data_IF_809602234568
#
_entry.id   IF_809602234568
#
_cell.length_a   1.000
_cell.length_b   1.000
_cell.length_c   1.000
_cell.angle_alpha   90.00
_cell.angle_beta   90.00
_cell.angle_gamma   90.00
#
_symmetry.space_group_name_H-M   'P 1'
#
loop_
_entity.id
_entity.type
_entity.pdbx_description
1 polymer ?
#
# COMPACT_ATOMS: atom_id res chain seq x y z
N UNK A 1 -21.67 10.86 -6.83
CA UNK A 1 -21.73 10.55 -5.33
C UNK A 1 -20.64 11.38 -4.76
N UNK A 2 -20.90 12.19 -4.04
CA UNK A 2 -19.87 12.55 -3.07
C UNK A 2 -18.88 11.78 -2.16
N UNK A 3 -18.22 11.16 -2.49
CA UNK A 3 -17.67 9.90 -1.27
C UNK A 3 -17.53 10.60 -0.56
N UNK A 4 -18.49 10.72 1.27
CA UNK A 4 -18.56 11.36 2.10
C UNK A 4 -16.88 10.61 2.79
N UNK A 5 -16.00 11.40 3.82
CA UNK A 5 -15.07 11.14 4.18
C UNK A 5 -15.32 10.07 5.38
N UNK A 6 -16.56 9.67 5.95
CA UNK A 6 -17.30 8.99 6.55
C UNK A 6 -17.17 7.47 6.02
N UNK A 7 -17.79 7.39 4.93
CA UNK A 7 -18.23 6.45 4.01
C UNK A 7 -16.86 5.64 3.78
N UNK A 8 -16.02 6.97 3.19
CA UNK A 8 -14.74 6.34 2.87
C UNK A 8 -13.91 5.37 4.42
N UNK A 9 -13.82 6.41 5.34
CA UNK A 9 -13.02 5.90 6.65
C UNK A 9 -13.82 4.80 7.04
N UNK A 10 -15.36 4.27 6.93
CA UNK A 10 -16.25 3.24 7.52
C UNK A 10 -15.33 2.16 6.60
N UNK A 11 -15.09 2.25 5.01
CA UNK A 11 -15.17 1.22 4.24
C UNK A 11 -13.45 0.77 4.62
N UNK A 12 -12.82 1.94 4.76
CA UNK A 12 -11.41 1.19 5.02
C UNK A 12 -11.54 0.59 6.50
N UNK A 13 -11.99 1.02 7.07
CA UNK A 13 -12.19 0.35 8.73
C UNK A 13 -12.85 -1.41 8.53
N UNK A 14 -14.03 -1.25 8.43
CA UNK A 14 -14.88 -2.86 7.34
C UNK A 14 -13.66 -3.73 6.68
N UNK A 15 -13.06 -3.04 5.65
CA UNK A 15 -11.82 -4.03 4.81
C UNK A 15 -10.85 -4.30 5.36
N UNK A 16 -9.94 -3.02 6.70
CA UNK A 16 -9.34 -3.40 7.33
C UNK A 16 -9.75 -5.20 8.40
N UNK A 17 -10.69 -4.96 9.01
CA UNK A 17 -11.21 -5.65 9.98
C UNK A 17 -11.56 -7.20 9.55
N UNK A 18 -12.16 -7.57 7.81
CA UNK A 18 -12.54 -7.99 7.12
C UNK A 18 -11.10 -9.07 6.73
N UNK A 19 -10.21 -8.31 6.56
CA UNK A 19 -8.49 -8.69 5.92
C UNK A 19 -8.12 -9.31 7.13
N UNK A 20 -7.96 -8.79 8.48
CA UNK A 20 -7.27 -9.07 9.59
C UNK A 20 -8.28 -10.58 9.70
N UNK A 21 -9.79 -11.17 9.96
CA UNK A 21 -10.22 -11.74 10.42
C UNK A 21 -9.86 -13.03 9.03
N UNK A 22 -10.03 -12.45 7.69
CA UNK A 22 -9.43 -13.74 6.88
C UNK A 22 -8.01 -14.03 6.90
N UNK A 23 -6.91 -13.27 7.27
CA UNK A 23 -5.63 -13.71 7.62
C UNK A 23 -5.29 -14.95 8.75
N UNK A 24 -6.10 -14.48 9.73
CA UNK A 24 -6.51 -15.25 10.97
C UNK A 24 -6.89 -16.91 10.75
N UNK A 25 -8.20 -16.66 9.83
CA UNK A 25 -8.67 -18.03 9.83
C UNK A 25 -8.29 -18.97 8.77
N UNK A 26 -6.49 -18.33 8.44
CA UNK A 26 -6.33 -19.45 7.29
C UNK A 26 -6.46 -19.78 5.91
N UNK A 27 -7.52 -18.89 5.29
CA UNK A 27 -8.02 -18.60 4.32
C UNK A 27 -6.80 -18.47 3.04
N UNK A 28 -6.46 -19.30 2.33
CA UNK A 28 -5.60 -19.20 1.37
C UNK A 28 -5.75 -18.41 0.13
N UNK A 29 -6.24 -17.09 0.32
CA UNK A 29 -6.80 -16.06 -0.34
C UNK A 29 -5.61 -15.12 -0.51
N UNK A 30 -4.65 -15.32 -1.96
CA UNK A 30 -3.72 -14.58 -2.14
C UNK A 30 -3.93 -12.65 -1.75
N UNK A 31 -2.87 -12.57 -0.82
CA UNK A 31 -2.49 -10.94 0.04
C UNK A 31 -2.77 -9.34 -1.75
N UNK A 32 -2.97 -10.48 -2.49
CA UNK A 32 -2.49 -9.11 -3.29
C UNK A 32 -4.27 -8.59 -3.56
N UNK A 33 -5.55 -8.94 -3.75
CA UNK A 33 -6.51 -8.89 -3.64
C UNK A 33 -6.95 -7.68 -2.25
N UNK A 34 -6.62 -8.24 -0.89
CA UNK A 34 -6.93 -7.06 0.07
C UNK A 34 -5.69 -5.93 0.52
N UNK A 35 -4.19 -6.14 -0.55
CA UNK A 35 -3.24 -4.78 -0.58
C UNK A 35 -4.07 -3.83 -1.03
N UNK A 36 -4.67 -4.22 -2.42
CA UNK A 36 -4.65 -3.43 -2.73
C UNK A 36 -5.95 -2.40 -2.50
N UNK A 37 -6.96 -3.53 -2.35
CA UNK A 37 -8.50 -2.61 -1.33
C UNK A 37 -7.80 -1.80 -0.19
N UNK A 38 -6.83 -1.79 0.79
CA UNK A 38 -6.32 -1.47 1.85
C UNK A 38 -5.42 -0.31 1.35
N UNK A 39 -4.92 -0.22 -0.06
CA UNK A 39 -4.01 0.75 -0.39
C UNK A 39 -5.03 1.87 -1.15
N UNK A 40 -5.56 1.10 -1.88
CA UNK A 40 -6.85 2.30 -2.84
C UNK A 40 -7.80 2.61 -1.71
N UNK A 41 -8.21 2.12 -0.55
CA UNK A 41 -9.35 3.23 0.15
C UNK A 41 -8.30 4.18 0.89
N UNK A 42 -7.38 4.01 1.21
CA UNK A 42 -6.27 4.90 2.00
C UNK A 42 -5.78 6.13 1.16
N UNK A 43 -6.05 6.35 -0.27
CA UNK A 43 -5.63 6.59 -1.22
C UNK A 43 -6.66 7.63 -1.43
N UNK A 44 -8.12 6.52 -1.40
CA UNK A 44 -9.13 7.44 -1.21
C UNK A 44 -9.30 8.39 -0.17
N UNK A 45 -9.32 7.96 1.20
CA UNK A 45 -9.63 8.89 1.90
C UNK A 45 -8.64 9.70 2.15
N UNK A 46 -7.30 10.14 1.54
CA UNK A 46 -6.51 11.30 1.52
C UNK A 46 -6.89 11.90 0.40
N UNK A 47 -7.75 11.68 -0.66
CA UNK A 47 -8.34 12.40 -1.48
C UNK A 47 -9.75 13.42 -1.29
N UNK A 48 -9.86 12.51 -0.26
CA UNK A 48 -11.12 13.33 0.05
C UNK A 48 -11.23 14.79 1.26
N UNK A 49 -9.76 13.93 1.89
CA UNK A 49 -9.34 15.27 3.38
C UNK A 49 -8.71 16.01 2.84
N UNK A 50 -8.05 15.90 1.69
CA UNK A 50 -7.26 16.98 1.38
C UNK A 50 -7.93 18.20 0.34
N UNK A 51 -9.03 17.80 -0.15
CA UNK A 51 -10.04 18.11 -1.18
C UNK A 51 -9.81 17.77 -2.65
N UNK A 52 -9.44 16.92 -2.70
CA UNK A 52 -8.57 16.59 -4.22
C UNK A 52 -9.87 16.04 -5.60
N UNK A 53 -9.47 17.23 -6.31
CA UNK A 53 -10.61 17.08 -7.72
C UNK A 53 -10.47 15.22 -7.63
N UNK A 54 -11.37 14.73 -8.73
CA UNK A 54 -11.50 13.70 -8.89
C UNK A 54 -10.56 12.81 -9.93
N UNK A 55 -10.16 13.58 -10.47
CA UNK A 55 -9.44 13.02 -11.58
C UNK A 55 -7.45 12.89 -10.16
N UNK A 56 -7.46 13.61 -9.51
CA UNK A 56 -6.19 13.84 -8.74
C UNK A 56 -6.81 12.39 -7.22
N UNK A 57 -8.17 12.09 -6.79
CA UNK A 57 -8.50 11.10 -6.24
C UNK A 57 -8.08 9.89 -6.31
N UNK A 58 -8.45 9.38 -7.93
CA UNK A 58 -8.08 8.30 -8.88
C UNK A 58 -6.75 8.01 -8.54
N UNK A 59 -5.82 8.83 -9.13
CA UNK A 59 -4.52 8.62 -8.82
C UNK A 59 -3.65 8.55 -7.55
N UNK A 60 -4.43 9.21 -6.17
CA UNK A 60 -4.01 8.73 -5.08
C UNK A 60 -4.34 7.25 -4.69
N UNK A 61 -5.75 6.81 -4.97
CA UNK A 61 -6.35 5.52 -5.05
C UNK A 61 -5.33 4.68 -5.86
N UNK A 62 -4.66 4.74 -6.93
CA UNK A 62 -3.80 3.99 -7.80
C UNK A 62 -2.41 3.68 -7.18
N UNK A 63 -1.63 5.02 -6.42
CA UNK A 63 -0.60 5.07 -5.77
C UNK A 63 -0.54 4.75 -4.76
N UNK A 64 -2.04 4.44 -3.36
CA UNK A 64 -2.17 4.15 -2.53
C UNK A 64 -1.80 2.36 -2.54
N UNK A 65 -3.09 2.14 -3.66
CA UNK A 65 -2.87 0.64 -3.75
C UNK A 65 -1.68 -0.23 -4.40
N UNK A 66 -0.82 0.87 -4.92
CA UNK A 66 0.47 0.19 -5.87
C UNK A 66 1.70 -0.04 -4.55
N UNK A 67 1.60 0.82 -3.35
CA UNK A 67 2.41 1.58 -2.78
C UNK A 67 2.26 -0.02 -1.06
N UNK A 68 0.95 0.21 -0.74
CA UNK A 68 1.13 -1.35 -0.15
C UNK A 68 1.03 -2.90 -0.92
N UNK A 69 1.16 -2.97 -2.35
CA UNK A 69 1.25 -4.08 -3.28
C UNK A 69 2.50 -3.95 -2.94
N UNK A 70 3.85 -2.98 -3.63
CA UNK A 70 4.79 -2.99 -3.52
C UNK A 70 5.29 -3.40 -2.05
N UNK A 71 4.89 -2.82 -0.62
CA UNK A 71 4.92 -3.66 0.53
C UNK A 71 5.00 -5.14 0.84
N UNK A 72 3.54 -5.38 0.81
CA UNK A 72 3.34 -6.96 0.77
C UNK A 72 3.68 -8.23 -0.33
N UNK A 73 4.23 -7.63 -1.73
CA UNK A 73 4.74 -8.73 -2.61
C UNK A 73 6.24 -8.40 -2.50
N UNK A 74 6.75 -7.35 -1.61
CA UNK A 74 8.52 -7.47 -1.99
C UNK A 74 9.08 -6.80 -3.23
N UNK A 75 8.64 -6.59 -4.07
CA UNK A 75 8.43 -6.52 -5.29
C UNK A 75 8.01 -5.59 -6.01
N UNK A 76 8.84 -4.08 -6.21
CA UNK A 76 8.37 -2.64 -6.22
C UNK A 76 8.19 -2.67 -7.75
N UNK A 77 8.97 -3.39 -8.88
CA UNK A 77 8.52 -3.31 -10.13
C UNK A 77 7.99 -3.84 -10.41
N UNK A 78 7.31 -5.17 -10.16
CA UNK A 78 6.00 -5.41 -10.13
C UNK A 78 4.89 -4.69 -9.95
N UNK A 79 5.07 -4.05 -8.70
CA UNK A 79 3.88 -3.34 -7.98
C UNK A 79 3.31 -2.08 -9.03
N UNK A 80 4.16 -1.31 -9.29
CA UNK A 80 4.58 -0.52 -10.66
C UNK A 80 4.29 -0.73 -11.97
N UNK A 81 4.62 -1.87 -12.54
CA UNK A 81 4.16 -2.62 -13.86
C UNK A 81 2.34 -2.91 -13.54
N UNK A 82 2.24 -3.54 -12.90
CA UNK A 82 1.04 -4.07 -12.19
C UNK A 82 -0.12 -2.94 -12.60
N UNK A 83 0.23 -1.83 -11.40
CA UNK A 83 -0.56 -0.44 -11.58
C UNK A 83 -0.62 0.35 -12.93
N UNK A 84 0.18 0.19 -13.70
CA UNK A 84 0.21 0.79 -14.69
C UNK A 84 -0.68 0.12 -15.66
N UNK A 85 -0.33 -1.38 -15.70
CA UNK A 85 -1.15 -1.83 -16.85
C UNK A 85 -2.68 -1.82 -16.48
N UNK A 86 -2.77 -2.12 -14.93
CA UNK A 86 -4.69 -1.88 -14.74
C UNK A 86 -5.42 -0.71 -14.89
N UNK A 87 -4.79 -0.05 -14.78
CA UNK A 87 -5.31 1.45 -14.79
C UNK A 87 -4.97 2.35 -15.95
N UNK A 88 -4.26 1.81 -16.86
CA UNK A 88 -3.68 2.99 -17.91
C UNK A 88 -4.09 4.63 -17.94
N UNK A 89 -2.92 4.71 -16.96
CA UNK A 89 -3.04 6.03 -16.67
C UNK A 89 -2.90 7.36 -17.63
N UNK A 90 -3.38 8.39 -17.44
CA UNK A 90 -3.11 9.55 -18.16
C UNK A 90 -1.44 9.77 -17.46
N UNK A 91 -0.47 10.32 -17.77
CA UNK A 91 0.63 10.68 -17.63
C UNK A 91 1.61 11.19 -16.25
N UNK A 92 0.30 11.96 -15.62
CA UNK A 92 0.43 12.60 -14.19
C UNK A 92 0.68 11.04 -13.10
N UNK A 93 -0.22 10.15 -13.70
CA UNK A 93 -0.25 9.09 -12.22
C UNK A 93 1.18 8.54 -12.45
N UNK A 94 1.65 8.50 -13.30
CA UNK A 94 3.15 7.29 -13.39
C UNK A 94 4.22 7.91 -12.75
N UNK A 95 4.16 9.06 -12.55
CA UNK A 95 5.58 9.52 -11.61
C UNK A 95 4.67 9.18 -10.54
N UNK A 96 3.65 9.22 -9.46
CA UNK A 96 2.80 9.17 -8.87
C UNK A 96 3.22 8.15 -7.54
N UNK A 97 3.07 7.27 -8.61
CA UNK A 97 2.80 6.06 -8.66
C UNK A 97 4.62 5.59 -8.17
N UNK A 98 5.15 6.01 -9.25
CA UNK A 98 6.92 5.55 -9.01
C UNK A 98 7.39 6.08 -7.54
N UNK A 99 6.85 7.48 -6.66
CA UNK A 99 7.24 7.87 -5.95
C UNK A 99 6.84 7.18 -4.90
N UNK A 100 5.39 6.96 -4.96
CA UNK A 100 4.86 5.93 -3.78
C UNK A 100 5.34 4.90 -3.35
N UNK A 101 5.84 3.76 -4.64
CA UNK A 101 6.52 2.59 -4.69
C UNK A 101 7.76 2.88 -4.17
N UNK A 102 8.56 3.84 -4.30
CA UNK A 102 9.92 4.17 -4.14
C UNK A 102 10.25 4.94 -2.46
N UNK A 103 8.86 5.45 -1.70
CA UNK A 103 8.74 5.34 -0.09
C UNK A 103 8.44 4.70 0.01
N UNK A 104 7.63 3.89 -0.41
CA UNK A 104 7.58 2.57 0.41
C UNK A 104 8.32 1.38 0.45
N UNK A 105 9.23 1.19 -0.51
CA UNK A 105 10.51 0.37 -0.72
C UNK A 105 11.19 1.07 0.40
N UNK A 106 11.99 2.02 0.02
CA UNK A 106 13.14 2.72 1.23
C UNK A 106 12.24 2.82 2.81
N UNK A 107 11.44 2.86 2.98
CA UNK A 107 10.89 2.55 4.27
C UNK A 107 10.81 1.13 4.74
N UNK A 108 10.66 0.27 3.68
CA UNK A 108 10.99 -1.34 4.34
C UNK A 108 12.10 -1.22 4.48
N UNK A 109 13.30 -1.11 3.19
CA UNK A 109 14.73 -1.40 3.13
C UNK A 109 15.08 -0.75 4.88
N UNK A 110 15.03 0.43 5.40
CA UNK A 110 15.50 1.16 6.58
C UNK A 110 15.33 0.54 7.74
N UNK A 111 13.60 -0.06 7.73
CA UNK A 111 12.88 -1.20 8.79
C UNK A 111 14.04 -2.64 8.96
N UNK A 112 14.49 -2.78 7.63
CA UNK A 112 14.94 -4.36 7.59
C UNK A 112 16.90 -4.06 7.98
N UNK A 113 16.96 -3.01 7.70
CA UNK A 113 18.77 -2.58 7.65
C UNK A 113 18.64 -2.68 9.34
N UNK A 114 17.90 -1.76 9.75
CA UNK A 114 17.83 -1.80 11.70
C UNK A 114 17.58 -3.30 12.29
N UNK A 115 17.18 -4.37 11.52
CA UNK A 115 16.98 -5.80 12.30
C UNK A 115 18.45 -6.38 11.80
N UNK A 116 19.19 -6.18 10.77
CA UNK A 116 20.71 -6.28 10.65
C UNK A 116 21.36 -5.95 11.98
N UNK A 117 21.06 -4.80 12.23
CA UNK A 117 22.15 -4.00 13.53
C UNK A 117 21.92 -4.92 14.74
N UNK A 118 20.84 -4.71 15.04
CA UNK A 118 20.22 -5.33 16.21
C UNK A 118 20.84 -6.95 16.17
N UNK A 119 20.52 -7.97 15.62
CA UNK A 119 20.63 -9.09 15.32
C UNK A 119 22.43 -9.58 15.40
N UNK A 120 23.26 -8.47 14.98
CA UNK A 120 24.57 -8.74 15.06
C UNK A 120 25.15 -8.50 16.08
N UNK A 121 24.57 -7.64 17.10
CA UNK A 121 24.81 -7.75 19.11
C UNK A 121 24.66 -8.53 19.61
N UNK A 122 24.11 -9.75 19.20
CA UNK A 122 23.77 -10.87 19.72
C UNK A 122 24.52 -12.11 19.84
N UNK A 123 25.73 -11.94 18.61
CA UNK A 123 26.02 -13.12 18.42
C UNK A 123 27.47 -12.55 19.17
N UNK A 124 27.58 -12.77 20.41
CA UNK A 124 29.29 -12.64 21.67
C UNK A 124 29.92 -14.51 21.12
N UNK A 125 30.86 -14.34 20.65
CA UNK A 125 31.48 -16.12 20.78
C UNK A 125 31.58 -16.14 22.11
N UNK A 126 30.79 -17.39 22.75
CA UNK A 126 30.57 -18.38 23.59
C UNK A 126 32.09 -19.07 23.53
N UNK A 127 33.15 -19.02 24.14
CA UNK A 127 33.84 -19.67 24.26
C UNK A 127 33.81 -20.64 25.69
#
# INVERSE_FOLDING_TARGET
TRLTWQLAATFLMAKLLATSVSLTSGAAGGLLTPSLAIGGSTGALLGVLTGATSGETVALVIAGAAGVLAMTQRAPLFAIAFALELTRPKSIVIPLVAVTVGIAWAGWALITSQDHRHGAVGKAPRR
#
